data_IF_165550959436
#
_entry.id   IF_165550959436
#
_cell.length_a   1.000
_cell.length_b   1.000
_cell.length_c   1.000
_cell.angle_alpha   90.00
_cell.angle_beta   90.00
_cell.angle_gamma   90.00
#
_symmetry.space_group_name_H-M   'P 1'
#
loop_
_entity.id
_entity.type
_entity.pdbx_description
1 polymer ?
#
# COMPACT_ATOMS: atom_id res chain seq x y z
N UNK A 1 5.44 -6.63 3.26
CA UNK A 1 5.27 -5.75 3.05
C UNK A 1 4.81 -6.55 1.84
N UNK A 2 5.32 -6.90 0.57
CA UNK A 2 4.75 -7.53 -0.31
C UNK A 2 3.46 -7.99 -0.29
N UNK A 3 3.30 -8.98 0.81
CA UNK A 3 1.99 -9.62 1.08
C UNK A 3 1.07 -8.47 1.60
N UNK A 4 0.99 -7.53 2.42
CA UNK A 4 0.25 -6.60 2.87
C UNK A 4 -0.13 -5.55 1.27
N UNK A 5 0.84 -5.30 0.32
CA UNK A 5 0.19 -4.73 -0.51
C UNK A 5 -0.60 -5.75 -1.71
N UNK A 6 -0.60 -6.92 -1.44
CA UNK A 6 -1.00 -7.72 -2.32
C UNK A 6 -2.37 -8.39 -2.01
N UNK A 7 -2.52 -8.20 -0.37
CA UNK A 7 -3.95 -7.97 0.45
C UNK A 7 -4.58 -6.83 -0.11
N UNK A 8 -4.00 -5.77 -0.03
CA UNK A 8 -4.66 -4.67 -0.28
C UNK A 8 -5.34 -4.23 -1.68
N UNK A 9 -4.23 -5.49 -3.06
CA UNK A 9 -4.89 -5.41 -4.33
C UNK A 9 -5.73 -6.30 -4.53
N UNK A 10 -6.43 -6.97 -3.53
CA UNK A 10 -7.30 -8.30 -4.10
C UNK A 10 -8.62 -7.59 -3.28
N UNK A 11 -8.88 -6.74 -2.86
CA UNK A 11 -9.78 -6.19 -2.30
C UNK A 11 -10.66 -4.76 -2.70
N UNK A 12 -11.41 -5.40 -3.02
CA UNK A 12 -12.28 -3.78 -3.97
C UNK A 12 -12.63 -2.74 -3.36
N UNK A 13 -12.95 -2.66 -2.12
CA UNK A 13 -12.95 -1.72 -1.05
C UNK A 13 -11.26 -0.72 -0.65
N UNK A 14 -10.59 -1.05 -1.21
CA UNK A 14 -9.29 -0.54 -1.07
C UNK A 14 -8.64 -0.02 -3.27
N UNK A 15 -9.54 -0.14 -3.64
CA UNK A 15 -9.25 0.14 -5.39
C UNK A 15 -8.67 2.08 -5.78
N UNK A 16 -9.83 2.55 -4.18
CA UNK A 16 -9.59 4.27 -4.64
C UNK A 16 -7.96 4.18 -3.70
N UNK A 17 -7.76 3.36 -3.20
CA UNK A 17 -5.88 3.50 -2.55
C UNK A 17 -4.42 3.01 -3.47
N UNK A 18 -5.56 1.73 -3.42
CA UNK A 18 -3.92 0.82 -4.72
C UNK A 18 -4.41 -0.11 -5.37
N UNK A 19 -4.45 -0.01 -6.63
CA UNK A 19 -5.06 -1.05 -7.42
C UNK A 19 -3.99 -1.10 -8.78
N UNK A 20 -4.56 -2.44 -9.34
CA UNK A 20 -3.78 -2.81 -10.51
C UNK A 20 -3.58 -1.87 -11.28
N UNK A 21 -2.91 -1.48 -12.72
CA UNK A 21 -3.14 -0.47 -13.45
C UNK A 21 -1.80 -0.71 -14.53
N UNK A 22 -1.69 -0.78 -15.60
CA UNK A 22 -0.62 -1.18 -16.85
C UNK A 22 -0.58 -2.53 -16.54
N UNK A 23 0.57 -3.35 -17.05
CA UNK A 23 0.89 -4.49 -17.41
C UNK A 23 1.03 -5.85 -16.52
N UNK A 24 0.81 -6.61 -16.61
CA UNK A 24 1.00 -7.71 -15.61
C UNK A 24 2.00 -7.49 -14.76
N UNK A 25 1.25 -7.15 -13.05
CA UNK A 25 1.96 -7.44 -11.92
C UNK A 25 2.58 -5.40 -11.60
N UNK A 26 1.74 -5.19 -12.50
CA UNK A 26 1.85 -3.12 -12.32
C UNK A 26 0.82 -3.02 -11.52
N UNK A 27 1.31 -1.95 -10.82
CA UNK A 27 -0.10 -1.13 -9.71
C UNK A 27 0.40 0.37 -9.56
N UNK A 28 -0.44 0.95 -9.13
CA UNK A 28 -0.35 2.03 -8.55
C UNK A 28 -1.09 2.52 -7.73
N UNK A 29 -0.09 3.39 -6.38
CA UNK A 29 -0.79 3.56 -5.28
C UNK A 29 -1.69 4.73 -5.25
N UNK A 30 -2.75 5.20 -5.50
CA UNK A 30 -3.78 6.46 -5.62
C UNK A 30 -3.70 7.51 -4.59
N UNK A 31 -3.62 6.78 -2.89
CA UNK A 31 -3.26 7.21 -1.85
C UNK A 31 -2.38 6.73 -0.68
N UNK A 32 -0.87 7.59 -0.98
CA UNK A 32 0.46 7.10 -0.57
C UNK A 32 -0.10 7.12 1.30
N UNK A 33 -0.74 8.08 1.63
CA UNK A 33 -0.69 8.46 2.94
C UNK A 33 -1.42 7.49 3.68
N UNK A 34 -2.63 6.94 2.94
CA UNK A 34 -3.71 5.93 3.45
C UNK A 34 -3.52 4.77 3.32
N UNK A 35 -2.20 4.09 1.90
CA UNK A 35 -1.35 3.12 2.17
C UNK A 35 -0.91 2.85 3.87
N UNK A 36 0.15 3.89 3.79
CA UNK A 36 1.25 4.06 5.02
C UNK A 36 0.57 3.92 6.36
N UNK A 37 -0.99 4.39 6.06
CA UNK A 37 -1.31 4.47 7.67
C UNK A 37 -1.90 3.38 8.02
N UNK A 38 -2.27 2.76 7.15
CA UNK A 38 -2.32 1.09 7.04
C UNK A 38 -1.93 -0.10 7.10
N UNK A 39 -0.91 0.27 6.79
CA UNK A 39 0.86 -0.61 7.14
C UNK A 39 1.22 -0.39 8.58
N UNK A 40 1.00 1.13 8.76
CA UNK A 40 1.47 1.16 10.12
C UNK A 40 0.44 0.99 11.35
N UNK A 41 -0.74 0.91 10.77
CA UNK A 41 -1.74 0.05 11.90
C UNK A 41 -1.83 -1.39 12.00
N UNK A 42 -1.29 -1.81 10.82
CA UNK A 42 -1.11 -3.38 10.85
C UNK A 42 0.34 -3.95 11.40
N UNK A 43 1.43 -2.88 12.26
CA UNK A 43 2.50 -3.10 12.58
C UNK A 43 2.69 -2.54 14.09
N UNK A 44 1.76 -2.03 14.29
CA UNK A 44 1.75 -0.89 15.47
C UNK A 44 2.91 -0.23 15.19
N UNK A 45 3.18 0.44 14.54
CA UNK A 45 4.17 2.00 14.16
C UNK A 45 2.83 3.09 13.87
N UNK A 46 2.45 4.19 15.10
CA UNK A 46 1.52 4.82 14.41
C UNK A 46 2.49 6.26 13.77
N UNK A 47 3.94 6.25 13.47
CA UNK A 47 4.48 6.97 13.14
C UNK A 47 5.08 7.11 11.65
N UNK A 48 4.14 5.75 10.88
CA UNK A 48 4.31 5.15 9.74
C UNK A 48 3.67 6.26 8.60
N UNK A 49 4.73 6.51 7.81
CA UNK A 49 4.37 7.46 6.59
C UNK A 49 4.75 6.52 4.91
N UNK A 50 4.31 7.43 3.97
CA UNK A 50 4.48 7.34 3.03
C UNK A 50 6.21 6.80 2.43
N UNK A 51 7.04 7.92 2.67
CA UNK A 51 8.95 7.94 2.66
C UNK A 51 9.31 6.77 3.60
N UNK A 52 8.85 6.75 4.41
CA UNK A 52 9.30 5.52 5.41
C UNK A 52 8.94 4.11 4.37
N UNK A 53 7.79 4.01 4.29
CA UNK A 53 7.11 2.59 3.52
C UNK A 53 7.86 2.57 2.27
N UNK A 54 8.03 3.57 1.45
CA UNK A 54 8.57 3.35 0.11
C UNK A 54 9.92 3.04 0.21
N UNK A 55 10.83 3.15 1.52
CA UNK A 55 11.88 2.89 1.42
C UNK A 55 11.98 1.09 1.60
N UNK A 56 11.26 0.58 2.17
CA UNK A 56 10.97 -0.12 2.30
C UNK A 56 10.55 -1.45 1.18
N UNK A 57 10.09 -0.60 0.07
CA UNK A 57 9.60 -1.26 -1.31
C UNK A 57 10.88 -0.78 -2.28
N UNK A 58 11.83 -0.52 -1.96
CA UNK A 58 13.31 -0.36 -2.81
C UNK A 58 13.88 -0.93 -2.02
#
# INVERSE_FOLDING_TARGET
LWHFILELLQKEEYQGVIAWQGDYGEFVIKDPDEVARLWGVRKCKPQMNYDKLSRALR
#
